data_IF_891324699454
#
_entry.id   IF_891324699454
#
_cell.length_a   1.000
_cell.length_b   1.000
_cell.length_c   1.000
_cell.angle_alpha   90.00
_cell.angle_beta   90.00
_cell.angle_gamma   90.00
#
_symmetry.space_group_name_H-M   'P 1'
#
loop_
_entity.id
_entity.type
_entity.pdbx_description
1 polymer ?
#
# COMPACT_ATOMS: atom_id res chain seq x y z
N UNK A 1 19.15 -9.09 9.21
CA UNK A 1 20.45 -9.18 7.67
C UNK A 1 20.34 -8.28 7.08
N UNK A 2 21.92 -7.57 7.31
CA UNK A 2 21.92 -6.17 6.09
C UNK A 2 22.05 -6.40 4.72
N UNK A 3 22.15 -5.70 3.91
CA UNK A 3 22.05 -5.52 2.78
C UNK A 3 23.46 -6.45 2.28
N UNK A 4 25.03 -5.65 3.13
CA UNK A 4 26.03 -6.90 3.30
C UNK A 4 26.32 -8.00 3.53
N UNK A 5 25.34 -8.40 4.52
CA UNK A 5 24.78 -9.98 4.56
C UNK A 5 24.47 -11.10 3.52
N UNK A 6 23.06 -10.34 2.71
CA UNK A 6 23.04 -10.70 1.61
C UNK A 6 23.74 -10.82 0.32
N UNK A 7 24.59 -9.68 0.68
CA UNK A 7 25.41 -9.64 -0.95
C UNK A 7 26.27 -10.86 -0.44
N UNK A 8 27.36 -11.09 0.42
CA UNK A 8 28.14 -12.35 1.28
C UNK A 8 27.50 -13.51 0.84
N UNK A 9 25.86 -13.32 0.74
CA UNK A 9 25.49 -15.07 0.77
C UNK A 9 25.32 -15.30 -0.83
N UNK A 10 25.94 -14.08 -1.62
CA UNK A 10 25.55 -14.75 -3.03
C UNK A 10 24.37 -14.49 -3.49
N UNK A 11 23.32 -14.04 -2.82
CA UNK A 11 22.22 -13.07 -3.22
C UNK A 11 22.44 -12.15 -4.33
N UNK A 12 22.05 -11.72 -5.09
CA UNK A 12 21.96 -10.80 -6.30
C UNK A 12 20.77 -9.87 -5.79
N UNK A 13 21.12 -8.88 -5.30
CA UNK A 13 20.26 -7.91 -5.02
C UNK A 13 19.72 -7.15 -6.71
N UNK A 14 18.44 -7.51 -7.03
CA UNK A 14 18.24 -7.25 -8.81
C UNK A 14 17.86 -5.73 -7.69
N UNK A 15 18.39 -4.50 -7.73
CA UNK A 15 18.28 -3.27 -7.50
C UNK A 15 17.11 -2.81 -8.14
N UNK A 16 15.63 -3.84 -8.66
CA UNK A 16 14.80 -3.08 -9.76
C UNK A 16 14.12 -1.96 -8.84
N UNK A 17 14.06 -0.81 -9.45
CA UNK A 17 13.93 0.22 -9.34
C UNK A 17 11.99 0.62 -9.57
N UNK A 18 11.72 0.69 -8.45
CA UNK A 18 9.63 0.81 -8.38
C UNK A 18 9.64 1.84 -8.92
N UNK A 19 8.72 2.15 -9.35
CA UNK A 19 8.19 3.41 -9.96
C UNK A 19 6.64 3.32 -9.97
N UNK A 20 6.19 4.63 -10.18
CA UNK A 20 4.52 5.06 -9.94
C UNK A 20 3.89 5.31 -8.78
N UNK A 21 2.54 5.39 -8.51
CA UNK A 21 2.06 5.86 -7.40
C UNK A 21 1.31 4.73 -6.92
N UNK A 22 0.86 4.65 -5.47
CA UNK A 22 -0.19 3.61 -5.17
C UNK A 22 -1.68 4.33 -4.43
N UNK A 23 -3.08 4.66 -5.06
CA UNK A 23 -3.90 5.00 -4.37
C UNK A 23 -4.56 4.22 -2.73
N UNK A 24 -4.25 5.14 -2.17
CA UNK A 24 -4.69 4.74 -0.39
C UNK A 24 -6.04 5.32 -0.41
N UNK A 25 -7.06 4.92 -0.08
CA UNK A 25 -8.38 5.32 0.84
C UNK A 25 -8.68 5.00 1.71
N UNK A 26 -9.04 5.32 2.53
CA UNK A 26 -9.77 4.92 4.18
C UNK A 26 -10.88 4.82 3.76
N UNK A 27 -11.30 3.50 3.64
CA UNK A 27 -13.19 3.71 3.28
C UNK A 27 -13.93 3.91 4.53
N UNK A 28 -13.78 3.41 6.12
CA UNK A 28 -13.95 3.27 7.26
C UNK A 28 -12.62 3.37 8.22
N UNK A 29 -13.26 4.10 9.58
CA UNK A 29 -12.40 3.95 10.93
C UNK A 29 -13.34 3.92 12.10
N UNK A 30 -13.46 2.79 12.57
CA UNK A 30 -14.11 2.78 12.93
C UNK A 30 -13.70 2.52 15.08
N UNK A 31 -14.52 2.58 15.78
CA UNK A 31 -13.36 2.37 17.36
C UNK A 31 -14.23 0.75 17.94
N UNK A 32 -13.03 0.21 18.31
CA UNK A 32 -13.12 -0.81 18.50
C UNK A 32 -12.13 -1.25 19.88
N UNK A 33 -12.54 -1.78 20.88
CA UNK A 33 -12.03 -2.01 22.32
C UNK A 33 -11.38 -0.67 22.78
N UNK A 34 -10.07 -0.56 23.20
CA UNK A 34 -9.16 0.01 23.07
C UNK A 34 -8.47 1.03 22.12
N UNK A 35 -8.95 0.69 20.56
CA UNK A 35 -8.35 1.11 19.45
C UNK A 35 -9.15 1.22 18.20
N UNK A 36 -9.35 1.50 17.10
CA UNK A 36 -9.55 1.30 16.01
C UNK A 36 -9.68 0.02 15.03
N UNK A 37 -10.58 0.38 14.18
CA UNK A 37 -10.01 -0.62 12.76
C UNK A 37 -10.49 -0.04 12.01
N UNK A 38 -9.82 0.00 10.48
CA UNK A 38 -9.97 0.72 9.57
C UNK A 38 -9.81 -0.68 8.71
N UNK A 39 -10.75 0.37 7.75
CA UNK A 39 -10.77 -0.44 6.22
C UNK A 39 -10.37 0.05 4.75
N UNK A 40 -9.31 -0.20 4.50
CA UNK A 40 -7.88 0.42 3.58
C UNK A 40 -8.47 0.06 2.25
N UNK A 41 -8.78 0.72 1.21
CA UNK A 41 -9.03 0.14 -0.54
C UNK A 41 -7.07 1.03 -0.67
N UNK A 42 -6.77 -0.01 -1.46
CA UNK A 42 -5.63 0.29 -2.21
C UNK A 42 -5.90 -0.01 -3.69
N UNK A 43 -4.99 0.79 -4.65
CA UNK A 43 -5.24 0.34 -6.26
C UNK A 43 -3.72 0.29 -6.59
N UNK A 44 -3.82 -1.06 -6.59
CA UNK A 44 -2.59 -2.19 -7.16
C UNK A 44 -2.16 -1.90 -8.33
N UNK A 45 -2.96 -1.03 -9.10
CA UNK A 45 -2.19 -0.94 -10.92
C UNK A 45 -1.45 -0.14 -10.90
N UNK A 46 -1.17 0.85 -10.45
CA UNK A 46 0.02 2.17 -10.74
C UNK A 46 1.43 1.70 -10.32
N UNK A 47 1.62 1.05 -9.58
CA UNK A 47 3.18 0.70 -9.49
C UNK A 47 3.56 -0.24 -10.46
N UNK A 48 4.90 -0.03 -10.62
CA UNK A 48 5.35 -0.69 -11.72
C UNK A 48 6.77 -1.11 -11.58
N UNK A 49 7.87 -1.95 -12.48
CA UNK A 49 9.01 -2.19 -12.09
C UNK A 49 9.40 -2.18 -13.69
N UNK A 50 10.91 -2.80 -13.70
CA UNK A 50 11.74 -2.64 -15.35
C UNK A 50 10.98 -4.05 -15.65
N UNK A 51 10.64 -3.85 -17.12
CA UNK A 51 10.61 -5.62 -17.39
C UNK A 51 11.68 -6.28 -17.56
N UNK A 52 11.67 -7.72 -17.26
CA UNK A 52 13.13 -8.23 -16.98
C UNK A 52 13.52 -8.41 -18.40
N UNK A 53 12.73 -8.83 -19.47
CA UNK A 53 13.49 -9.35 -21.16
C UNK A 53 12.90 -8.01 -22.07
N UNK A 54 12.59 -7.21 -21.56
CA UNK A 54 12.49 -5.89 -22.37
C UNK A 54 13.02 -4.55 -22.03
N UNK A 55 14.41 -4.20 -22.15
CA UNK A 55 14.34 -3.44 -22.04
C UNK A 55 14.00 -2.34 -22.38
N UNK A 56 13.85 -1.28 -21.64
CA UNK A 56 13.64 0.17 -21.28
C UNK A 56 12.19 -0.26 -21.07
N UNK A 57 11.47 -1.21 -21.05
CA UNK A 57 9.80 -1.41 -20.35
C UNK A 57 9.34 -1.48 -18.99
N UNK A 58 8.39 -1.25 -18.82
CA UNK A 58 7.68 -1.24 -17.67
C UNK A 58 6.59 -1.85 -17.72
N UNK A 59 6.46 -2.80 -16.74
CA UNK A 59 5.35 -3.45 -16.46
C UNK A 59 4.54 -3.23 -14.97
N UNK A 60 3.18 -3.04 -14.47
CA UNK A 60 2.81 -3.06 -13.35
C UNK A 60 3.42 -4.16 -12.82
N UNK A 61 3.23 -4.01 -11.77
CA UNK A 61 3.52 -5.08 -9.59
C UNK A 61 2.14 -6.62 -9.94
N UNK A 62 1.45 -5.33 -10.62
CA UNK A 62 -0.12 -6.99 -10.45
C UNK A 62 0.35 -7.93 -11.75
N UNK A 63 0.97 -7.50 -13.01
CA UNK A 63 1.01 -8.71 -13.97
C UNK A 63 2.20 -9.43 -13.93
N UNK A 64 2.17 -10.20 -14.73
CA UNK A 64 3.32 -11.56 -14.74
C UNK A 64 4.44 -10.35 -15.51
N UNK A 65 5.78 -10.35 -15.10
CA UNK A 65 6.10 -9.81 -15.65
C UNK A 65 6.99 -9.94 -17.03
N UNK A 66 6.53 -11.59 -17.37
CA UNK A 66 7.20 -12.16 -18.83
C UNK A 66 5.87 -11.86 -20.04
N UNK A 67 4.70 -11.68 -19.34
CA UNK A 67 3.51 -11.65 -20.40
C UNK A 67 3.16 -10.84 -20.44
N UNK A 68 3.20 -9.62 -19.37
CA UNK A 68 2.02 -8.18 -19.02
C UNK A 68 0.81 -8.10 -19.02
N UNK A 69 0.19 -9.52 -18.44
CA UNK A 69 -0.84 -10.47 -18.38
C UNK A 69 -1.23 -10.18 -16.98
N UNK A 70 -2.65 -9.87 -16.12
CA UNK A 70 -3.20 -9.92 -14.69
C UNK A 70 -3.02 -11.68 -14.53
N UNK A 71 -2.32 -11.56 -13.35
CA UNK A 71 -2.26 -13.18 -12.68
C UNK A 71 -3.45 -13.82 -12.18
N UNK A 72 -4.23 -12.94 -11.86
CA UNK A 72 -5.15 -13.34 -10.66
C UNK A 72 -6.87 -12.35 -11.16
N UNK A 73 -6.68 -11.76 -12.61
CA UNK A 73 -7.70 -11.27 -13.38
C UNK A 73 -7.95 -9.91 -12.49
N UNK A 74 -9.03 -9.22 -12.90
CA UNK A 74 -9.44 -7.96 -12.66
C UNK A 74 -9.07 -7.61 -11.06
N UNK A 75 -9.69 -8.66 -9.85
CA UNK A 75 -10.14 -8.09 -8.94
C UNK A 75 -8.47 -7.87 -7.65
N UNK A 76 -7.54 -7.96 -8.48
CA UNK A 76 -6.27 -7.67 -8.07
C UNK A 76 -5.76 -6.08 -8.01
N UNK A 77 -7.02 -5.83 -8.41
CA UNK A 77 -6.51 -3.97 -9.17
C UNK A 77 -6.44 -3.50 -7.57
N UNK A 78 -7.64 -3.83 -7.12
CA UNK A 78 -7.76 -2.88 -5.91
C UNK A 78 -8.11 -4.07 -4.66
N UNK A 79 -6.79 -3.73 -3.77
CA UNK A 79 -6.91 -4.34 -2.49
C UNK A 79 -7.74 -3.91 -1.28
N UNK A 80 -8.15 -4.59 -0.37
CA UNK A 80 -8.46 -4.50 0.86
C UNK A 80 -8.11 -4.86 2.13
N UNK A 81 -7.72 -3.99 2.68
CA UNK A 81 -6.93 -4.18 3.97
C UNK A 81 -7.75 -3.68 5.30
N UNK A 82 -7.75 -5.33 6.24
CA UNK A 82 -8.30 -4.85 7.25
C UNK A 82 -7.16 -4.45 8.83
N UNK A 83 -6.73 -3.41 8.90
CA UNK A 83 -6.19 -3.01 9.52
C UNK A 83 -6.48 -2.32 11.47
N UNK A 84 -5.80 -3.24 12.53
CA UNK A 84 -6.34 -2.54 13.95
C UNK A 84 -5.16 -1.93 14.43
N UNK A 85 -5.59 -0.82 15.22
CA UNK A 85 -4.27 -0.09 15.62
C UNK A 85 -5.07 0.82 17.58
N UNK A 86 -4.10 0.40 18.00
CA UNK A 86 -4.12 1.32 19.52
C UNK A 86 -3.11 2.44 19.56
N UNK A 87 -3.06 3.27 21.09
CA UNK A 87 -2.43 4.09 21.25
C UNK A 87 -1.92 3.51 22.94
N UNK A 88 -2.40 2.28 23.48
CA UNK A 88 -2.34 1.41 24.50
C UNK A 88 -0.98 0.83 24.82
N UNK A 89 -0.28 0.53 23.24
CA UNK A 89 1.06 -0.25 23.89
C UNK A 89 1.73 0.18 24.62
N UNK A 90 2.75 -1.29 25.27
CA UNK A 90 3.21 -0.93 26.82
C UNK A 90 4.56 0.09 26.83
N UNK A 91 5.24 0.46 25.66
CA UNK A 91 6.16 1.23 25.36
C UNK A 91 5.53 3.13 24.96
N UNK A 92 4.21 3.43 24.64
CA UNK A 92 3.74 4.65 24.70
C UNK A 92 4.21 5.86 25.10
N UNK A 93 4.86 5.42 26.59
CA UNK A 93 5.59 6.87 27.32
C UNK A 93 6.36 7.21 26.62
N UNK A 94 7.40 6.52 25.91
CA UNK A 94 8.73 6.71 25.05
C UNK A 94 8.32 8.06 23.73
N UNK A 95 6.89 7.47 22.82
CA UNK A 95 6.45 8.27 21.71
C UNK A 95 6.16 9.28 22.12
N UNK A 96 6.80 10.04 20.95
CA UNK A 96 6.35 11.58 20.41
C UNK A 96 4.73 11.54 21.21
N UNK A 97 4.34 12.98 21.44
CA UNK A 97 3.07 12.93 21.22
C UNK A 97 1.86 13.01 20.28
N UNK A 98 0.47 12.52 19.94
CA UNK A 98 -0.15 12.44 18.83
C UNK A 98 -0.20 13.70 18.26
N UNK A 99 -0.05 13.12 16.26
CA UNK A 99 -0.02 15.43 15.83
C UNK A 99 -1.27 15.90 16.12
N UNK A 100 -1.08 17.15 16.23
CA UNK A 100 -2.39 17.80 17.01
C UNK A 100 -3.43 18.33 15.90
N UNK A 101 -3.00 18.11 14.75
CA UNK A 101 -4.24 18.25 13.22
C UNK A 101 -3.59 17.37 11.93
N UNK A 102 -4.45 17.63 10.84
CA UNK A 102 -3.90 16.69 9.79
C UNK A 102 -2.79 17.30 9.20
N UNK A 103 -1.96 15.96 8.76
CA UNK A 103 -0.92 16.10 8.45
C UNK A 103 -0.45 16.31 7.20
N UNK A 104 0.34 16.94 6.42
CA UNK A 104 0.69 17.46 5.30
C UNK A 104 2.12 18.29 4.97
N UNK A 105 2.77 17.75 3.91
CA UNK A 105 3.78 18.35 3.32
C UNK A 105 4.69 17.82 2.08
N UNK A 106 5.77 18.74 1.56
CA UNK A 106 6.16 18.24 0.09
C UNK A 106 6.92 17.12 0.09
N UNK A 107 6.98 16.51 1.59
CA UNK A 107 8.27 14.82 1.58
C UNK A 107 7.17 13.85 0.89
N UNK A 108 8.14 12.88 0.47
CA UNK A 108 7.20 11.86 -0.81
C UNK A 108 6.80 10.31 0.05
N UNK A 109 8.20 10.81 1.63
CA UNK A 109 7.68 9.60 2.69
C UNK A 109 7.73 10.65 4.41
N UNK A 110 7.76 9.74 5.07
CA UNK A 110 8.68 10.82 6.36
C UNK A 110 9.63 10.07 6.98
N UNK A 111 9.84 11.12 6.94
CA UNK A 111 11.60 10.74 7.63
C UNK A 111 11.99 10.75 8.77
N UNK A 112 10.88 10.77 9.61
CA UNK A 112 10.74 10.34 11.30
C UNK A 112 9.47 9.73 11.68
N UNK A 113 8.70 9.27 13.31
CA UNK A 113 7.65 9.21 13.37
C UNK A 113 6.64 10.06 13.45
N UNK A 114 5.83 9.62 12.81
CA UNK A 114 4.74 10.45 12.65
C UNK A 114 3.41 10.14 13.03
N UNK A 115 2.97 8.81 13.26
CA UNK A 115 2.24 8.45 14.51
C UNK A 115 2.44 8.08 16.07
N UNK A 116 3.37 8.66 16.70
CA UNK A 116 3.35 9.21 18.05
C UNK A 116 2.98 7.61 18.98
N UNK A 117 2.12 7.57 19.79
CA UNK A 117 2.10 6.45 20.43
C UNK A 117 1.17 5.67 19.66
N UNK A 118 0.47 5.75 18.57
CA UNK A 118 -0.10 4.84 17.53
C UNK A 118 0.26 3.79 17.12
N UNK A 119 -0.14 2.51 17.10
CA UNK A 119 0.83 1.03 16.42
C UNK A 119 -0.30 0.40 16.31
N UNK A 120 -0.27 -0.28 14.91
CA UNK A 120 -0.73 -1.51 14.20
C UNK A 120 -0.56 -2.42 15.29
N UNK A 121 -1.51 -3.38 15.72
CA UNK A 121 -1.71 -4.75 16.53
C UNK A 121 -2.26 -5.67 15.37
N UNK A 122 -2.94 -5.16 14.40
CA UNK A 122 -3.09 -6.60 12.90
C UNK A 122 -3.23 -6.09 11.59
N UNK A 123 -2.64 -6.71 10.58
CA UNK A 123 -3.58 -6.52 9.66
C UNK A 123 -3.49 -7.72 8.60
N UNK A 124 -4.84 -7.77 7.98
CA UNK A 124 -5.13 -8.74 7.02
C UNK A 124 -5.84 -8.18 5.51
N UNK A 125 -5.36 -9.17 4.41
CA UNK A 125 -5.82 -8.87 3.07
C UNK A 125 -6.83 -10.11 2.23
N UNK A 126 -7.64 -10.57 3.33
CA UNK A 126 -8.76 -11.93 2.72
C UNK A 126 -9.31 -12.11 4.28
N UNK A 127 -8.90 -12.76 4.85
CA UNK A 127 -9.89 -13.08 6.42
C UNK A 127 -9.09 -13.08 7.19
N UNK A 128 -10.43 -12.33 8.15
CA UNK A 128 -9.61 -11.78 9.59
C UNK A 128 -10.44 -12.81 10.83
N UNK A 129 -9.26 -13.39 11.96
CA UNK A 129 -10.27 -14.24 12.62
C UNK A 129 -9.49 -15.54 12.99
N UNK A 130 -10.30 -16.80 13.59
CA UNK A 130 -9.31 -17.89 13.67
C UNK A 130 -9.54 -19.32 12.67
N UNK A 131 -8.60 -19.49 12.61
CA UNK A 131 -8.99 -20.11 11.62
C UNK A 131 -9.78 -21.21 11.48
N UNK A 132 -10.61 -21.45 10.23
CA UNK A 132 -11.89 -22.02 10.12
C UNK A 132 -13.26 -21.26 10.58
N UNK A 133 -12.93 -20.06 11.65
CA UNK A 133 -14.20 -19.34 11.60
C UNK A 133 -13.90 -17.37 11.13
N UNK A 134 -12.83 -17.97 9.86
CA UNK A 134 -12.76 -16.15 9.59
C UNK A 134 -13.42 -15.33 8.57
N UNK A 135 -13.61 -14.46 9.03
CA UNK A 135 -14.24 -13.58 8.36
C UNK A 135 -14.32 -12.79 7.27
N UNK A 136 -14.42 -13.03 5.89
CA UNK A 136 -14.01 -11.93 4.80
C UNK A 136 -13.81 -10.60 4.92
N UNK A 137 -12.72 -10.11 4.64
CA UNK A 137 -12.57 -8.75 4.91
C UNK A 137 -13.26 -7.84 3.45
N UNK A 138 -13.41 -8.77 2.62
CA UNK A 138 -13.62 -8.28 1.48
C UNK A 138 -15.09 -8.85 0.69
N UNK A 139 -16.10 -8.51 1.38
CA UNK A 139 -17.44 -8.75 0.59
C UNK A 139 -17.77 -8.15 -0.45
N UNK A 140 -19.08 -8.33 -1.53
CA UNK A 140 -19.38 -7.65 -2.21
C UNK A 140 -19.11 -6.22 -2.12
N UNK A 141 -20.06 -5.77 -1.05
CA UNK A 141 -20.80 -4.64 -1.05
C UNK A 141 -19.35 -3.68 -0.72
N UNK A 142 -18.17 -4.22 0.18
CA UNK A 142 -17.12 -3.17 0.73
C UNK A 142 -16.01 -3.58 -0.66
N UNK A 143 -15.93 -4.18 -1.04
CA UNK A 143 -15.23 -4.58 -2.89
C UNK A 143 -15.86 -3.71 -3.68
N UNK A 144 -17.64 -3.11 -3.73
CA UNK A 144 -17.76 -2.12 -4.44
C UNK A 144 -17.05 -0.76 -4.16
N UNK A 145 -17.63 -0.27 -2.40
CA UNK A 145 -17.37 0.81 -2.29
C UNK A 145 -15.80 1.41 -2.61
N UNK A 146 -15.01 0.00 -2.07
CA UNK A 146 -13.55 0.62 -2.56
C UNK A 146 -13.07 0.46 -4.13
N UNK A 147 -13.81 -0.15 -4.80
CA UNK A 147 -13.43 0.30 -6.27
C UNK A 147 -14.28 1.21 -7.06
N UNK A 148 -15.01 2.28 -6.33
CA UNK A 148 -16.00 2.68 -6.16
C UNK A 148 -15.05 4.81 -6.13
N UNK A 149 -14.29 4.08 -5.12
CA UNK A 149 -13.76 5.01 -4.27
C UNK A 149 -11.95 5.41 -4.71
N UNK A 150 -11.83 4.46 -6.12
CA UNK A 150 -10.85 4.34 -6.70
C UNK A 150 -10.75 6.06 -6.97
N UNK A 151 -9.52 6.39 -7.62
CA UNK A 151 -9.11 7.46 -8.98
C UNK A 151 -9.56 7.02 -10.16
N UNK A 152 -8.92 6.17 -10.59
CA UNK A 152 -9.58 5.39 -11.62
C UNK A 152 -10.33 4.77 -11.83
N UNK A 153 -11.12 4.74 -13.37
CA UNK A 153 -12.30 4.07 -13.32
C UNK A 153 -11.56 1.93 -13.84
N UNK A 154 -12.67 1.25 -13.56
CA UNK A 154 -12.60 -0.12 -14.34
C UNK A 154 -11.77 -0.24 -15.39
N UNK A 155 -11.78 0.07 -16.46
CA UNK A 155 -10.84 0.36 -17.77
C UNK A 155 -9.63 1.30 -17.50
N UNK A 156 -9.58 1.85 -16.86
CA UNK A 156 -8.15 2.83 -17.00
C UNK A 156 -6.87 2.05 -16.15
N UNK A 157 -7.78 1.53 -14.63
CA UNK A 157 -6.96 0.30 -13.85
C UNK A 157 -6.28 -0.46 -14.61
N UNK A 158 -7.31 -1.53 -15.54
CA UNK A 158 -6.93 -2.68 -16.11
C UNK A 158 -5.99 -2.23 -17.89
N UNK A 159 -6.08 -1.04 -18.28
CA UNK A 159 -5.26 -0.58 -18.77
C UNK A 159 -3.72 -0.14 -18.45
N UNK A 160 -3.77 0.62 -17.08
CA UNK A 160 -2.38 0.62 -16.53
C UNK A 160 -1.88 -0.87 -16.06
N UNK A 161 -2.38 -1.84 -15.66
CA UNK A 161 -2.34 -2.77 -15.03
C UNK A 161 -1.98 -3.99 -16.29
N UNK A 162 -2.12 -3.57 -17.58
CA UNK A 162 -1.49 -4.87 -18.45
C UNK A 162 -0.52 -4.12 -19.53
N UNK A 163 -0.08 -5.15 -19.92
CA UNK A 163 1.01 -5.17 -21.25
C UNK A 163 2.18 -4.32 -20.17
N UNK A 164 3.29 -3.54 -21.44
CA UNK A 164 4.48 -3.41 -21.77
C UNK A 164 4.22 -1.62 -22.05
N UNK A 165 4.88 -1.07 -21.09
CA UNK A 165 4.86 0.35 -20.69
C UNK A 165 6.05 0.88 -21.33
N UNK A 166 6.31 2.32 -22.04
CA UNK A 166 7.26 2.90 -21.95
C UNK A 166 7.56 3.86 -21.05
N UNK A 167 6.53 4.37 -20.11
CA UNK A 167 6.92 5.11 -19.10
C UNK A 167 6.35 4.52 -17.59
N UNK A 168 6.34 4.13 -16.50
CA UNK A 168 5.77 4.56 -15.44
C UNK A 168 4.35 5.13 -15.23
N UNK A 169 3.45 5.17 -14.78
CA UNK A 169 2.63 5.96 -14.47
C UNK A 169 3.21 7.73 -13.64
N UNK A 170 2.62 8.48 -13.87
CA UNK A 170 2.99 9.80 -13.49
C UNK A 170 2.60 9.72 -12.32
N UNK A 171 3.68 9.88 -10.55
CA UNK A 171 3.03 10.10 -9.68
C UNK A 171 2.84 10.95 -9.18
N UNK A 172 3.06 12.53 -9.84
CA UNK A 172 2.31 13.68 -9.49
C UNK A 172 3.27 14.00 -8.41
N UNK A 173 2.72 15.15 -7.72
CA UNK A 173 3.56 15.33 -6.33
C UNK A 173 2.34 14.84 -5.22
N UNK A 174 3.37 14.65 -3.89
CA UNK A 174 2.69 13.74 -2.90
C UNK A 174 1.69 14.33 -2.28
N UNK A 175 0.54 13.49 -2.66
CA UNK A 175 -1.21 14.17 -1.75
C UNK A 175 -1.33 12.75 -0.87
N UNK A 176 -1.50 13.17 0.56
CA UNK A 176 -1.30 14.68 0.95
C UNK A 176 0.32 14.40 1.46
N UNK A 177 1.26 14.91 1.07
CA UNK A 177 3.10 14.29 1.05
C UNK A 177 2.75 14.71 2.59
N UNK A 178 3.91 13.96 3.49
CA UNK A 178 4.24 14.08 4.54
C UNK A 178 4.91 15.67 4.67
N UNK A 179 4.64 15.62 6.53
CA UNK A 179 5.61 17.04 6.58
C UNK A 179 7.07 16.89 7.01
N UNK A 180 7.87 18.16 6.39
CA UNK A 180 8.87 18.29 6.45
C UNK A 180 9.32 18.18 8.14
N UNK A 181 10.14 17.35 8.73
CA UNK A 181 10.56 17.71 10.20
C UNK A 181 11.68 18.75 10.06
N UNK A 182 11.32 19.96 10.64
CA UNK A 182 12.07 20.88 11.33
C UNK A 182 12.47 20.48 12.57
N UNK A 183 13.93 20.07 12.19
CA UNK A 183 15.18 19.73 13.18
C UNK A 183 15.27 21.30 14.35
#
# INVERSE_FOLDING_TARGET
MTRDELKAAGLKSTNTPYSGYQPIHILSLEPRGDGFRATVCTGEYSTYEGAPDKPGKYVSTTAVAKTGKLQYGDWQLVGIQRIELTDKVLDAAAAPGSPAGAQAGPMPAPSGDVFGPWSFTGSSGGLWGLSGEGESIDPPEIRKQCEDAMPDDAAARKAMATGFHDAPPPHGDPIPGWPAVRG
#
